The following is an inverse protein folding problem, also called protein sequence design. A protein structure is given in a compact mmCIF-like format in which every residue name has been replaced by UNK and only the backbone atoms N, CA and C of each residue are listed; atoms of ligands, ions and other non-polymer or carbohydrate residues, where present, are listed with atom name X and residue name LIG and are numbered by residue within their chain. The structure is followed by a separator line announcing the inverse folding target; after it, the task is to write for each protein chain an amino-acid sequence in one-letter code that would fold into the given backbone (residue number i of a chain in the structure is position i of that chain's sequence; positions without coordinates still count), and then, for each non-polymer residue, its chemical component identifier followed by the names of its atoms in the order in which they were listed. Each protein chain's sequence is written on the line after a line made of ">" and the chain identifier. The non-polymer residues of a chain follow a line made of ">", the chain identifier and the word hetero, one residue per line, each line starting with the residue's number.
data_IF_010347785482
#
_entry.id   IF_010347785482
#
_cell.length_a   1.000
_cell.length_b   1.000
_cell.length_c   1.000
_cell.angle_alpha   90.00
_cell.angle_beta   90.00
_cell.angle_gamma   90.00
#
_symmetry.space_group_name_H-M   'P 1'
#
loop_
_entity.id
_entity.type
_entity.pdbx_description
1 polymer ?
#
# COMPACT_ATOMS: atom_id res chain seq x y z
N UNK A 1 36.54 7.25 18.10
CA UNK A 1 36.20 6.29 19.20
C UNK A 1 35.50 5.28 18.99
N UNK A 2 35.69 4.13 19.04
CA UNK A 2 35.07 3.27 18.37
C UNK A 2 33.57 3.05 19.56
N UNK A 3 32.63 2.40 18.35
CA UNK A 3 31.47 2.21 19.09
C UNK A 3 31.21 1.09 19.88
N UNK A 4 31.20 1.08 21.54
CA UNK A 4 31.16 -0.14 21.89
C UNK A 4 30.02 -0.83 21.64
N UNK A 5 30.19 -2.01 21.38
CA UNK A 5 29.03 -2.91 20.90
C UNK A 5 28.34 -2.93 22.26
N UNK A 6 27.14 -2.04 22.30
CA UNK A 6 25.78 -2.10 23.05
C UNK A 6 25.79 -3.58 23.62
N UNK A 7 26.35 -5.06 24.58
CA UNK A 7 25.20 -5.37 25.19
C UNK A 7 23.72 -5.54 25.50
N UNK A 8 23.17 -6.22 25.06
CA UNK A 8 21.48 -6.46 25.19
C UNK A 8 22.14 -6.03 26.53
N UNK A 9 20.64 -5.55 27.59
CA UNK A 9 20.30 -5.66 28.47
C UNK A 9 19.74 -6.47 29.31
N UNK A 10 19.45 -7.60 28.54
CA UNK A 10 18.96 -9.46 28.96
C UNK A 10 19.31 -10.14 28.01
N UNK A 11 20.03 -11.24 28.81
CA UNK A 11 20.29 -12.97 28.02
C UNK A 11 19.11 -13.51 26.96
N UNK A 12 19.26 -13.41 25.65
CA UNK A 12 18.27 -13.63 24.62
C UNK A 12 17.72 -14.96 24.86
N UNK A 13 16.74 -15.73 25.45
CA UNK A 13 17.07 -17.40 25.00
C UNK A 13 15.41 -17.37 23.73
N UNK A 14 15.35 -17.72 22.87
CA UNK A 14 14.03 -18.36 22.04
C UNK A 14 13.90 -19.60 22.50
N UNK A 15 12.79 -19.94 23.50
CA UNK A 15 12.53 -21.14 22.93
C UNK A 15 11.85 -21.68 22.06
N UNK A 16 11.43 -21.20 21.03
CA UNK A 16 10.84 -21.41 19.89
C UNK A 16 11.27 -20.76 18.73
N UNK A 17 11.02 -21.44 17.51
CA UNK A 17 11.50 -20.88 16.14
C UNK A 17 10.72 -19.49 15.92
N UNK A 18 9.42 -19.37 16.59
CA UNK A 18 8.55 -18.12 16.60
C UNK A 18 8.70 -17.24 18.36
N UNK A 19 9.29 -17.71 18.85
CA UNK A 19 9.06 -16.88 20.17
C UNK A 19 9.91 -15.52 20.32
N UNK A 20 10.06 -14.66 19.97
CA UNK A 20 10.20 -13.29 19.97
C UNK A 20 9.80 -12.24 21.32
N UNK A 21 11.42 -13.08 22.38
CA UNK A 21 11.17 -12.74 23.85
C UNK A 21 10.09 -13.19 24.63
N UNK A 22 10.41 -14.00 25.63
CA UNK A 22 9.72 -14.13 27.18
C UNK A 22 10.19 -13.72 28.24
N UNK A 23 9.79 -12.40 29.24
CA UNK A 23 10.07 -12.56 30.10
C UNK A 23 9.09 -12.83 31.35
N UNK A 24 9.74 -13.06 32.42
CA UNK A 24 8.76 -13.31 33.74
C UNK A 24 8.14 -11.64 34.47
N UNK A 25 7.17 -11.70 34.86
CA UNK A 25 6.90 -10.66 35.31
C UNK A 25 7.43 -9.64 36.02
N UNK A 26 8.64 -10.20 36.65
CA UNK A 26 9.30 -9.58 37.75
C UNK A 26 10.70 -8.74 36.49
N UNK A 27 11.33 -9.60 36.30
CA UNK A 27 12.01 -8.97 34.97
C UNK A 27 10.94 -7.92 33.78
N UNK A 28 9.94 -8.11 33.67
CA UNK A 28 9.22 -6.79 32.91
C UNK A 28 9.09 -5.76 33.49
N UNK A 29 9.00 -5.80 34.87
CA UNK A 29 8.73 -4.82 35.81
C UNK A 29 9.95 -3.87 36.02
N UNK A 30 11.13 -4.91 36.31
CA UNK A 30 12.49 -4.34 36.27
C UNK A 30 13.02 -3.36 34.70
N UNK A 31 12.48 -4.02 33.73
CA UNK A 31 12.66 -3.52 32.51
C UNK A 31 11.93 -2.08 32.03
N UNK A 32 10.66 -2.16 32.42
CA UNK A 32 9.58 -0.91 32.35
C UNK A 32 10.43 0.11 33.33
N UNK A 33 11.14 -0.06 34.80
CA UNK A 33 11.55 1.07 35.28
C UNK A 33 12.56 1.67 34.87
N UNK A 34 13.62 0.56 34.03
CA UNK A 34 14.69 1.18 33.72
C UNK A 34 14.17 1.77 32.01
N UNK A 35 13.28 1.48 31.25
CA UNK A 35 13.30 1.83 30.05
C UNK A 35 11.44 2.41 29.48
N UNK A 36 11.50 3.85 30.26
CA UNK A 36 10.09 4.58 30.06
C UNK A 36 9.29 3.50 28.14
N UNK A 37 10.13 4.08 27.46
CA UNK A 37 10.21 3.12 25.85
C UNK A 37 9.05 2.19 26.40
N UNK A 38 10.02 0.98 26.81
CA UNK A 38 9.60 -0.19 27.49
C UNK A 38 8.00 0.17 27.82
N UNK A 39 8.21 0.63 29.05
CA UNK A 39 6.93 0.75 30.23
C UNK A 39 5.79 1.43 29.11
N UNK A 40 5.94 2.02 28.90
CA UNK A 40 4.82 2.53 27.59
C UNK A 40 4.23 1.82 26.62
N UNK A 41 5.03 0.81 26.25
CA UNK A 41 4.65 -0.21 25.11
C UNK A 41 3.79 -1.23 26.03
N UNK A 42 4.35 -1.46 27.63
CA UNK A 42 4.26 -2.99 28.02
C UNK A 42 1.89 -2.13 28.42
N UNK A 43 2.05 -0.82 29.11
CA UNK A 43 0.98 -0.57 29.73
C UNK A 43 -0.08 -0.05 28.62
N UNK A 44 0.60 0.24 27.26
CA UNK A 44 -0.44 -0.04 25.82
C UNK A 44 -0.65 -1.23 26.15
N UNK A 45 0.12 -2.31 26.03
CA UNK A 45 -0.52 -3.82 25.44
C UNK A 45 -1.47 -4.55 26.81
N UNK A 46 -1.14 -3.62 27.73
CA UNK A 46 -1.80 -4.46 28.97
C UNK A 46 -3.46 -3.72 29.46
N UNK A 47 -3.32 -2.26 28.41
CA UNK A 47 -4.36 -1.80 28.42
C UNK A 47 -5.45 -2.49 27.88
N UNK A 48 -4.30 -2.48 26.16
CA UNK A 48 -5.85 -3.14 25.19
C UNK A 48 -6.24 -4.63 25.18
N UNK A 49 -4.91 -5.08 26.18
CA UNK A 49 -5.63 -6.72 26.51
C UNK A 49 -6.76 -6.82 27.50
N UNK A 50 -6.67 -5.99 28.82
CA UNK A 50 -8.07 -5.72 29.28
C UNK A 50 -9.22 -5.21 28.90
N UNK A 51 -9.42 -4.10 28.09
CA UNK A 51 -10.36 -3.78 27.58
C UNK A 51 -10.99 -4.70 26.79
N UNK A 52 -9.98 -5.56 26.08
CA UNK A 52 -10.27 -6.97 25.37
C UNK A 52 -11.25 -7.75 26.02
N UNK A 53 -10.77 -7.88 27.36
CA UNK A 53 -11.30 -8.91 28.15
C UNK A 53 -12.62 -8.38 28.92
N UNK A 54 -12.22 -7.22 29.35
CA UNK A 54 -13.75 -7.04 29.96
C UNK A 54 -14.83 -6.33 29.18
N UNK A 55 -15.03 -6.90 28.12
CA UNK A 55 -16.04 -6.38 27.06
C UNK A 55 -16.18 -5.08 27.31
N UNK A 56 -15.76 -3.97 27.86
CA UNK A 56 -16.31 -2.34 28.15
C UNK A 56 -16.30 -1.61 26.86
N UNK A 57 -16.02 -2.31 25.89
CA UNK A 57 -16.32 -1.67 24.19
C UNK A 57 -17.72 -2.36 23.51
N UNK A 58 -18.34 -2.78 24.71
CA UNK A 58 -20.09 -2.64 23.90
C UNK A 58 -20.67 -1.02 23.99
N UNK A 59 -19.92 -0.50 23.30
CA UNK A 59 -20.13 0.92 22.68
C UNK A 59 -21.16 0.21 21.59
N UNK A 60 -22.27 0.81 21.70
CA UNK A 60 -22.74 0.19 20.42
C UNK A 60 -22.90 0.49 19.08
N UNK A 61 -22.18 -0.29 18.25
CA UNK A 61 -21.57 -0.40 17.29
C UNK A 61 -21.57 0.36 16.19
N UNK A 62 -21.04 1.59 16.17
CA UNK A 62 -22.14 2.37 14.99
C UNK A 62 -20.89 2.17 13.94
N UNK A 63 -21.94 1.87 12.70
CA UNK A 63 -21.65 1.55 11.65
C UNK A 63 -20.29 2.15 11.08
N UNK A 64 -19.39 1.77 10.73
CA UNK A 64 -18.02 3.06 10.36
C UNK A 64 -18.28 3.40 8.85
N UNK A 65 -18.76 4.70 8.57
CA UNK A 65 -19.53 5.45 7.88
C UNK A 65 -18.44 5.63 6.28
N UNK A 66 -18.81 5.25 5.22
CA UNK A 66 -17.85 5.30 4.52
C UNK A 66 -18.29 6.28 2.71
N UNK A 67 -17.88 7.03 2.51
CA UNK A 67 -18.40 8.26 1.55
C UNK A 67 -17.79 7.15 0.01
N UNK A 68 -18.60 6.97 -0.96
CA UNK A 68 -18.05 6.83 -2.22
C UNK A 68 -18.63 7.38 -3.61
N UNK A 69 -17.61 8.54 -4.07
CA UNK A 69 -17.55 9.82 -4.54
C UNK A 69 -17.51 9.39 -6.21
N UNK A 70 -18.78 8.81 -7.15
CA UNK A 70 -18.25 8.63 -8.45
C UNK A 70 -17.87 9.67 -9.46
N UNK A 71 -17.11 10.25 -10.16
CA UNK A 71 -16.88 11.13 -11.04
C UNK A 71 -17.75 10.98 -12.20
N UNK A 72 -17.90 10.15 -12.64
CA UNK A 72 -18.43 9.30 -14.17
C UNK A 72 -19.23 8.14 -13.48
N UNK A 73 -20.42 7.63 -14.72
CA UNK A 73 -20.90 6.63 -14.47
C UNK A 73 -19.73 5.09 -14.52
N UNK A 74 -18.62 5.92 -15.51
CA UNK A 74 -17.61 4.55 -15.65
C UNK A 74 -17.14 4.22 -14.79
N UNK A 75 -17.12 5.25 -13.45
CA UNK A 75 -16.59 4.61 -12.00
C UNK A 75 -17.49 3.78 -11.06
N UNK A 76 -18.84 3.91 -11.58
CA UNK A 76 -19.75 3.02 -10.36
C UNK A 76 -19.77 1.77 -10.56
N UNK A 77 -19.54 0.79 -11.30
CA UNK A 77 -19.31 -0.82 -11.31
C UNK A 77 -18.04 -1.15 -9.89
N UNK A 78 -17.38 0.08 -9.50
CA UNK A 78 -16.72 -0.06 -8.83
C UNK A 78 -17.36 -0.75 -7.11
N UNK A 79 -18.77 0.35 -7.02
CA UNK A 79 -19.09 0.04 -5.73
C UNK A 79 -19.61 -1.41 -5.89
N UNK A 80 -20.32 -1.78 -6.97
CA UNK A 80 -21.20 -3.06 -7.02
C UNK A 80 -20.02 -3.98 -6.34
N UNK A 81 -18.80 -3.97 -7.37
CA UNK A 81 -17.67 -4.91 -6.75
C UNK A 81 -17.52 -5.63 -5.57
N UNK A 82 -17.27 -3.68 -4.90
CA UNK A 82 -16.51 -4.14 -3.50
C UNK A 82 -17.87 -4.32 -2.27
N UNK A 83 -18.61 -4.17 -2.65
CA UNK A 83 -20.04 -4.54 -2.13
C UNK A 83 -20.23 -6.10 -2.27
N UNK A 84 -20.46 -6.36 -3.22
CA UNK A 84 -19.97 -8.02 -3.76
C UNK A 84 -18.75 -8.66 -2.78
N UNK A 85 -17.67 -8.25 -2.86
CA UNK A 85 -16.98 -9.11 -1.91
C UNK A 85 -16.95 -8.90 -0.18
N UNK A 86 -17.67 -7.50 0.17
CA UNK A 86 -17.64 -7.11 1.54
C UNK A 86 -18.94 -8.13 2.10
N UNK A 87 -19.82 -8.28 0.99
CA UNK A 87 -20.95 -10.08 1.21
C UNK A 87 -20.06 -11.07 0.97
N UNK A 88 -19.38 -11.70 0.63
CA UNK A 88 -18.46 -12.55 0.41
C UNK A 88 -18.01 -13.02 2.11
N UNK A 89 -17.58 -11.87 2.62
CA UNK A 89 -16.86 -11.69 4.15
C UNK A 89 -18.12 -11.30 4.68
N UNK A 90 -19.02 -11.78 4.95
CA UNK A 90 -20.18 -11.65 5.91
C UNK A 90 -20.29 -10.49 6.02
N UNK A 91 -20.01 -9.26 5.62
CA UNK A 91 -20.50 -7.99 6.45
C UNK A 91 -21.77 -7.36 6.16
N UNK A 92 -22.49 -7.04 6.40
CA UNK A 92 -23.44 -6.38 6.62
C UNK A 92 -23.70 -5.10 6.51
N UNK A 93 -23.76 -3.88 5.47
CA UNK A 93 -24.03 -3.25 4.53
C UNK A 93 -25.13 -2.17 4.32
N UNK A 94 -25.26 -1.06 4.73
CA UNK A 94 -26.12 -0.54 4.42
C UNK A 94 -25.89 0.90 3.43
N UNK A 95 -26.78 1.09 2.23
CA UNK A 95 -25.98 1.75 1.09
C UNK A 95 -27.36 2.66 1.52
N UNK A 96 -26.80 4.13 1.40
CA UNK A 96 -27.42 5.34 0.72
C UNK A 96 -27.35 5.74 -0.45
N UNK A 97 -27.97 5.41 -1.89
CA UNK A 97 -27.28 5.62 -3.21
C UNK A 97 -28.22 6.63 -4.28
N UNK A 98 -27.49 7.31 -4.71
CA UNK A 98 -28.51 8.21 -6.04
C UNK A 98 -28.20 7.38 -6.89
N UNK A 99 -27.91 6.07 -7.15
CA UNK A 99 -27.79 5.04 -8.71
C UNK A 99 -29.61 4.80 -9.14
N UNK A 100 -29.86 5.42 -9.97
CA UNK A 100 -31.56 5.05 -11.28
C UNK A 100 -31.87 3.31 -10.96
N UNK A 101 -30.59 2.52 -10.86
CA UNK A 101 -31.19 0.96 -10.50
C UNK A 101 -29.98 0.31 -9.67
N UNK A 102 -30.84 -0.37 -8.77
CA UNK A 102 -30.08 -1.18 -8.13
C UNK A 102 -30.06 -3.04 -8.22
N UNK A 103 -29.22 -2.70 -8.33
CA UNK A 103 -28.98 -4.47 -8.31
C UNK A 103 -29.11 -4.81 -6.86
N UNK A 104 -29.74 -5.88 -6.52
CA UNK A 104 -29.96 -6.66 -4.77
C UNK A 104 -28.28 -7.47 -4.83
N UNK A 105 -27.49 -7.27 -4.22
CA UNK A 105 -26.51 -7.79 -3.14
C UNK A 105 -27.01 -8.37 -2.34
N UNK A 106 -26.62 -9.95 -1.84
CA UNK A 106 -26.52 -10.39 -0.59
C UNK A 106 -26.01 -9.63 0.54
N UNK A 107 -26.77 -9.66 1.93
CA UNK A 107 -26.26 -9.11 2.65
C UNK A 107 -26.60 -7.66 3.16
N UNK A 108 -26.60 -6.87 1.72
CA UNK A 108 -26.63 -5.48 1.35
C UNK A 108 -27.92 -4.78 1.28
N UNK A 109 -28.27 -3.76 2.49
CA UNK A 109 -29.60 -3.30 2.22
C UNK A 109 -29.47 -1.70 1.38
N UNK A 110 -30.20 -1.62 0.84
CA UNK A 110 -30.26 0.03 0.23
C UNK A 110 -31.58 0.39 0.20
N UNK A 111 -31.00 1.62 -0.01
CA UNK A 111 -32.03 3.31 0.01
C UNK A 111 -31.78 3.72 -0.39
N UNK A 112 -32.55 4.66 -1.42
CA UNK A 112 -32.67 6.02 -2.49
C UNK A 112 -32.06 6.92 -1.55
N UNK A 113 -30.81 8.03 -1.77
CA UNK A 113 -30.76 8.97 -1.45
C UNK A 113 -31.66 9.86 -1.85
N UNK A 114 -32.99 9.94 -2.99
CA UNK A 114 -33.75 10.60 -3.57
C UNK A 114 -35.30 9.88 -3.62
N UNK A 115 -36.02 11.00 -2.87
CA UNK A 115 -37.66 10.17 -2.71
C UNK A 115 -38.45 11.07 -3.47
N UNK A 116 -39.65 11.12 -4.34
CA UNK A 116 -40.11 12.39 -4.90
C UNK A 116 -39.28 13.45 -5.45
N UNK A 117 -38.17 12.96 -6.17
CA UNK A 117 -37.23 14.43 -6.70
C UNK A 117 -36.96 15.22 -5.45
N UNK A 118 -36.94 14.97 -4.37
CA UNK A 118 -36.17 15.47 -2.81
C UNK A 118 -35.35 14.53 -2.52
N UNK A 119 -34.09 15.04 -2.03
CA UNK A 119 -33.39 14.09 -1.11
C UNK A 119 -33.65 14.45 0.67
N UNK A 120 -33.22 12.91 0.76
CA UNK A 120 -33.81 12.87 1.91
C UNK A 120 -33.62 13.66 2.94
N UNK A 121 -33.91 13.91 3.99
CA UNK A 121 -33.75 14.70 5.36
C UNK A 121 -32.65 14.15 6.33
N UNK A 122 -32.22 14.65 7.04
CA UNK A 122 -30.83 14.12 8.33
C UNK A 122 -32.10 12.79 8.92
N UNK A 123 -33.02 13.46 9.10
CA UNK A 123 -33.87 12.85 9.97
C UNK A 123 -34.18 11.71 9.25
N UNK A 124 -34.35 11.39 8.22
CA UNK A 124 -34.81 10.42 7.31
C UNK A 124 -34.12 9.41 7.29
N UNK A 125 -32.20 9.61 7.16
CA UNK A 125 -31.54 9.59 7.35
C UNK A 125 -31.29 8.31 8.71
N UNK A 126 -31.30 9.23 9.48
CA UNK A 126 -30.84 8.70 11.11
C UNK A 126 -31.83 7.70 11.20
N UNK A 127 -33.47 8.12 11.12
CA UNK A 127 -34.61 7.22 11.53
C UNK A 127 -34.13 5.32 10.78
N UNK A 128 -33.93 5.45 9.41
CA UNK A 128 -33.53 4.59 8.55
C UNK A 128 -32.45 3.62 9.13
N UNK A 129 -30.98 4.42 9.80
CA UNK A 129 -29.59 3.65 10.14
C UNK A 129 -30.29 3.57 11.78
N UNK A 130 -31.67 3.67 12.17
CA UNK A 130 -31.71 3.22 13.40
C UNK A 130 -32.12 2.00 13.11
N UNK A 131 -33.22 1.56 12.01
CA UNK A 131 -34.20 0.24 11.90
C UNK A 131 -32.57 -0.51 11.33
N UNK A 132 -31.58 -0.18 10.67
CA UNK A 132 -29.97 -1.13 10.22
C UNK A 132 -29.90 -1.52 11.28
N UNK A 133 -29.89 -2.29 11.88
CA UNK A 133 -29.57 -2.78 13.10
C UNK A 133 -28.78 -3.84 12.79
N UNK A 134 -27.23 -3.76 14.02
CA UNK A 134 -26.26 -4.62 13.78
C UNK A 134 -25.41 -4.51 12.19
N UNK A 135 -25.52 -3.33 11.85
CA UNK A 135 -24.37 -3.09 9.94
C UNK A 135 -22.99 -3.09 10.66
N UNK A 136 -22.27 -3.12 9.92
CA UNK A 136 -20.93 -3.08 10.05
C UNK A 136 -20.17 -1.79 9.23
N UNK A 137 -20.91 -1.47 8.27
CA UNK A 137 -20.30 -0.62 7.65
C UNK A 137 -22.19 0.28 7.00
N UNK A 138 -21.90 1.96 6.88
CA UNK A 138 -23.07 2.54 6.16
C UNK A 138 -22.34 3.15 5.14
N UNK A 139 -22.83 2.79 4.15
CA UNK A 139 -21.86 3.65 2.56
C UNK A 139 -23.05 4.65 1.93
N UNK A 140 -22.52 5.72 1.93
CA UNK A 140 -23.24 7.02 0.79
C UNK A 140 -22.08 6.80 -0.54
N UNK A 141 -23.08 6.21 -1.18
CA UNK A 141 -22.90 6.33 -3.19
C UNK A 141 -23.73 7.15 -3.42
N UNK A 142 -22.30 8.07 -4.04
CA UNK A 142 -22.78 8.94 -4.62
C UNK A 142 -21.97 9.59 -5.74
N UNK A 143 -22.69 10.34 -6.61
CA UNK A 143 -22.31 10.79 -8.18
C UNK A 143 -21.56 12.19 -7.75
N UNK A 144 -20.07 12.68 -8.30
CA UNK A 144 -20.00 14.00 -8.35
C UNK A 144 -20.36 15.10 -8.76
N UNK A 145 -21.74 14.77 -9.80
CA UNK A 145 -22.46 16.05 -10.34
C UNK A 145 -23.89 16.47 -8.89
N UNK A 146 -23.77 15.41 -7.98
CA UNK A 146 -24.10 16.36 -6.79
C UNK A 146 -24.08 17.98 -5.87
N UNK A 147 -25.12 18.35 -5.98
CA UNK A 147 -25.10 19.85 -5.34
C UNK A 147 -23.79 19.49 -3.94
N UNK A 148 -23.12 20.37 -4.24
CA UNK A 148 -21.61 20.27 -3.74
C UNK A 148 -21.65 20.75 -1.88
N UNK A 149 -22.80 21.25 -1.63
CA UNK A 149 -23.31 21.47 -0.17
C UNK A 149 -24.06 20.36 0.33
N UNK A 150 -24.63 19.58 -0.67
CA UNK A 150 -24.62 17.83 0.04
C UNK A 150 -24.02 17.23 0.24
N UNK A 151 -23.71 17.10 -0.63
CA UNK A 151 -21.52 15.89 -1.01
C UNK A 151 -21.51 16.10 0.41
N UNK A 152 -20.89 17.37 0.34
CA UNK A 152 -19.98 17.83 1.76
C UNK A 152 -20.95 17.79 2.98
N UNK A 153 -21.84 17.96 3.24
CA UNK A 153 -23.20 17.33 4.62
C UNK A 153 -23.16 16.12 4.64
N UNK A 154 -23.09 15.43 3.74
CA UNK A 154 -23.02 13.76 3.56
C UNK A 154 -21.57 13.26 4.24
N UNK A 155 -20.71 13.85 3.52
CA UNK A 155 -19.38 12.86 3.40
C UNK A 155 -18.68 13.64 5.38
N UNK A 156 -19.21 14.93 5.20
CA UNK A 156 -18.77 15.38 6.71
C UNK A 156 -18.64 14.00 7.71
N UNK A 157 -20.12 13.49 7.41
CA UNK A 157 -19.78 12.30 8.73
C UNK A 157 -18.80 11.23 8.61
N UNK A 158 -18.70 10.79 6.96
CA UNK A 158 -17.82 9.85 6.58
C UNK A 158 -16.47 9.45 7.82
N UNK A 159 -16.02 8.34 8.00
CA UNK A 159 -14.77 7.97 8.89
C UNK A 159 -13.48 7.78 7.25
N UNK A 160 -14.27 7.43 5.98
CA UNK A 160 -13.12 7.71 4.75
C UNK A 160 -13.88 7.75 3.77
N UNK A 161 -13.62 8.45 2.93
CA UNK A 161 -14.41 8.65 1.46
C UNK A 161 -12.79 7.68 0.58
N UNK A 162 -13.96 7.32 -0.64
CA UNK A 162 -13.23 6.54 -1.55
C UNK A 162 -13.70 7.54 -2.89
N UNK A 163 -13.19 8.58 -3.24
CA UNK A 163 -13.14 9.33 -4.37
C UNK A 163 -12.49 8.46 -5.63
N UNK A 164 -13.13 8.50 -6.59
CA UNK A 164 -13.28 7.61 -7.64
C UNK A 164 -13.19 8.32 -8.58
N UNK A 165 -12.46 8.02 -9.86
CA UNK A 165 -11.53 9.29 -11.13
C UNK A 165 -11.24 8.42 -12.07
N UNK A 166 -12.02 8.34 -13.23
CA UNK A 166 -11.28 7.64 -14.05
C UNK A 166 -9.97 8.41 -14.87
N UNK A 167 -8.94 7.41 -15.38
CA UNK A 167 -7.82 7.78 -15.42
C UNK A 167 -7.11 9.05 -16.29
N UNK A 168 -8.73 8.95 -17.59
CA UNK A 168 -8.43 10.11 -18.79
C UNK A 168 -9.10 11.43 -18.54
N UNK A 169 -9.89 11.32 -17.38
CA UNK A 169 -10.75 12.90 -16.88
C UNK A 169 -10.14 13.06 -15.86
N UNK A 170 -9.57 12.88 -14.76
CA UNK A 170 -9.01 12.96 -13.46
C UNK A 170 -9.18 14.85 -13.06
N UNK A 171 -8.73 15.57 -13.80
CA UNK A 171 -8.25 16.73 -13.56
C UNK A 171 -9.98 17.38 -13.30
N UNK A 172 -10.88 16.67 -13.31
CA UNK A 172 -12.10 17.58 -12.78
C UNK A 172 -13.01 17.36 -12.09
N UNK A 173 -12.01 16.20 -10.68
CA UNK A 173 -11.94 16.43 -9.67
C UNK A 173 -11.13 17.08 -8.74
N UNK A 174 -10.40 17.83 -9.52
CA UNK A 174 -9.41 18.75 -8.56
C UNK A 174 -10.12 19.87 -7.79
N UNK A 175 -11.13 20.37 -8.65
CA UNK A 175 -11.77 21.53 -8.37
C UNK A 175 -13.01 21.09 -6.97
N UNK A 176 -13.43 20.25 -6.93
CA UNK A 176 -14.03 19.74 -5.63
C UNK A 176 -13.24 19.37 -4.82
N UNK A 177 -12.33 18.44 -4.69
CA UNK A 177 -11.05 17.90 -3.44
C UNK A 177 -10.82 19.59 -3.19
N UNK A 178 -10.98 19.98 -3.70
CA UNK A 178 -9.71 21.39 -3.32
C UNK A 178 -10.85 22.29 -2.43
N UNK A 179 -12.05 22.48 -3.07
CA UNK A 179 -13.11 23.18 -2.36
C UNK A 179 -13.77 22.39 -0.61
N UNK A 180 -13.41 21.03 -1.16
CA UNK A 180 -13.66 20.16 0.26
C UNK A 180 -12.40 20.67 1.53
N UNK A 181 -11.30 20.44 0.72
CA UNK A 181 -10.38 20.96 1.99
C UNK A 181 -10.61 22.09 2.51
N UNK A 182 -10.85 23.36 1.34
CA UNK A 182 -10.99 24.55 2.07
C UNK A 182 -12.28 24.65 3.04
N UNK A 183 -13.20 24.18 2.33
CA UNK A 183 -14.71 23.78 3.59
C UNK A 183 -14.26 23.33 5.29
N UNK A 184 -13.72 22.00 4.75
CA UNK A 184 -13.37 20.87 6.22
C UNK A 184 -11.98 20.86 6.11
N UNK A 185 -11.11 21.58 7.56
CA UNK A 185 -9.98 21.28 8.20
C UNK A 185 -9.64 19.72 8.08
N UNK A 186 -8.54 19.22 7.71
CA UNK A 186 -8.02 17.60 7.79
C UNK A 186 -9.16 17.11 6.75
N UNK A 187 -9.52 17.20 5.70
CA UNK A 187 -10.23 16.44 4.77
C UNK A 187 -9.23 15.49 4.30
N UNK A 188 -8.22 15.62 3.74
CA UNK A 188 -6.89 15.31 3.54
C UNK A 188 -7.12 13.82 3.65
N UNK A 189 -6.89 13.80 5.03
CA UNK A 189 -6.58 12.29 5.98
C UNK A 189 -7.73 11.27 5.72
N UNK A 190 -8.89 12.10 5.43
CA UNK A 190 -10.35 11.25 4.99
C UNK A 190 -10.05 10.56 4.08
N UNK A 191 -9.52 11.08 3.03
CA UNK A 191 -9.55 10.77 1.20
C UNK A 191 -8.75 10.09 0.85
N UNK A 192 -9.64 8.32 0.38
CA UNK A 192 -8.67 7.80 -0.50
C UNK A 192 -9.18 8.36 -2.14
N UNK A 193 -7.86 8.33 -2.87
CA UNK A 193 -8.05 8.57 -3.93
C UNK A 193 -8.35 7.16 -5.23
N UNK A 194 -9.51 6.39 -5.74
CA UNK A 194 -9.47 5.44 -6.77
C UNK A 194 -9.11 5.82 -8.25
N UNK A 195 -8.15 5.61 -8.71
CA UNK A 195 -7.86 5.21 -10.09
C UNK A 195 -8.90 3.92 -10.29
N UNK A 196 -9.52 4.54 -11.32
CA UNK A 196 -10.21 2.87 -12.09
C UNK A 196 -9.46 3.69 -13.31
N UNK A 197 -8.94 2.22 -14.01
CA UNK A 197 -8.11 2.04 -15.14
C UNK A 197 -8.73 1.55 -16.23
N UNK A 198 -8.86 2.27 -17.23
CA UNK A 198 -9.18 1.18 -18.52
C UNK A 198 -8.35 0.11 -19.23
N UNK A 199 -8.52 -0.95 -19.69
CA UNK A 199 -8.39 -2.54 -19.63
C UNK A 199 -6.81 -2.58 -20.00
N UNK A 200 -6.39 -1.66 -21.00
CA UNK A 200 -4.68 -1.97 -21.16
C UNK A 200 -3.64 -0.53 -20.25
N UNK A 201 -4.48 -0.30 -19.34
CA UNK A 201 -3.83 0.92 -18.55
C UNK A 201 -2.80 0.06 -17.28
N UNK A 202 -1.62 0.14 -17.51
CA UNK A 202 -1.03 -0.48 -16.28
C UNK A 202 -0.79 0.48 -15.20
N UNK A 203 -0.52 1.67 -15.48
CA UNK A 203 -0.29 2.59 -14.59
C UNK A 203 -0.90 3.91 -14.35
N UNK A 204 -1.20 4.26 -13.66
CA UNK A 204 -2.12 5.53 -13.13
C UNK A 204 -1.19 7.14 -13.58
N UNK A 205 -2.06 7.85 -13.92
CA UNK A 205 -1.71 9.21 -14.50
C UNK A 205 -0.70 9.64 -13.91
N UNK A 206 0.37 10.87 -14.17
CA UNK A 206 1.40 11.18 -12.93
C UNK A 206 0.20 12.41 -12.38
N UNK A 207 -0.14 12.92 -11.56
CA UNK A 207 -0.78 13.62 -11.20
C UNK A 207 -0.32 14.28 -9.65
N UNK A 208 0.34 15.35 -9.37
CA UNK A 208 0.91 15.75 -8.22
C UNK A 208 -0.35 16.52 -7.44
N UNK A 209 -1.09 17.40 -8.37
CA UNK A 209 -2.13 18.26 -8.14
C UNK A 209 -3.30 17.62 -7.39
N UNK A 210 -3.60 16.54 -7.56
CA UNK A 210 -4.84 15.72 -7.13
C UNK A 210 -3.70 14.76 -5.90
N UNK A 211 -2.84 14.32 -6.16
CA UNK A 211 -2.19 13.87 -4.74
C UNK A 211 -2.12 14.25 -3.49
N UNK A 212 -1.98 15.77 -4.19
CA UNK A 212 -1.31 16.93 -2.66
C UNK A 212 -3.07 16.98 -2.26
N UNK A 213 -4.07 16.60 -2.59
CA UNK A 213 -4.96 16.91 -1.86
C UNK A 213 -5.89 15.56 -0.96
N UNK A 214 -4.93 14.00 -1.44
CA UNK A 214 -5.76 13.39 -0.95
C UNK A 214 -4.56 12.55 -0.18
N UNK A 215 -5.05 11.61 0.73
CA UNK A 215 -3.91 10.98 2.05
C UNK A 215 -3.60 9.76 0.90
N UNK A 216 -4.09 8.87 0.34
CA UNK A 216 -3.18 7.76 -1.04
C UNK A 216 -4.37 7.54 -1.76
N UNK A 217 -3.72 6.90 -2.71
CA UNK A 217 -4.34 6.46 -3.30
C UNK A 217 -4.07 4.77 -3.69
N UNK A 218 -5.49 4.12 -4.30
CA UNK A 218 -5.38 3.10 -4.82
C UNK A 218 -5.82 2.97 -6.91
N UNK A 219 -4.53 1.53 -7.31
CA UNK A 219 -5.64 1.95 -8.45
C UNK A 219 -6.27 0.28 -9.07
N UNK A 220 -7.15 0.25 -9.21
CA UNK A 220 -8.00 -0.89 -9.82
C UNK A 220 -8.28 -0.54 -11.27
N UNK A 221 -8.01 -2.16 -12.03
CA UNK A 221 -8.77 -2.14 -13.39
C UNK A 221 -10.40 -3.28 -13.12
N UNK A 222 -11.13 -2.14 -13.74
CA UNK A 222 -12.48 -3.27 -13.91
C UNK A 222 -12.29 -4.17 -14.97
N UNK A 223 -11.40 -3.76 -15.78
CA UNK A 223 -11.24 -4.81 -17.40
C UNK A 223 -11.07 -6.18 -17.00
N UNK A 224 -10.76 -6.91 -17.80
CA UNK A 224 -10.15 -8.37 -18.11
C UNK A 224 -8.43 -8.12 -18.30
N UNK A 225 -7.37 -8.55 -17.68
CA UNK A 225 -6.36 -8.68 -17.61
C UNK A 225 -5.77 -8.71 -18.96
N UNK A 226 -5.07 -8.28 -19.87
CA UNK A 226 -4.53 -8.01 -21.25
C UNK A 226 -3.45 -8.80 -21.20
N UNK A 227 -2.68 -9.67 -22.29
CA UNK A 227 -2.03 -10.86 -21.87
C UNK A 227 -1.00 -10.52 -21.46
N UNK A 228 0.16 -9.41 -20.91
CA UNK A 228 0.90 -9.04 -20.46
C UNK A 228 0.42 -8.36 -19.17
N UNK A 229 -0.57 -7.86 -18.48
CA UNK A 229 -1.23 -7.10 -17.56
C UNK A 229 -1.20 -8.47 -16.38
N UNK A 230 -0.41 -8.05 -15.83
CA UNK A 230 -0.80 -9.09 -13.97
C UNK A 230 -1.90 -8.64 -13.28
N UNK A 231 -2.15 -9.92 -12.82
CA UNK A 231 -3.24 -9.78 -11.50
C UNK A 231 -3.36 -8.85 -10.52
N UNK A 232 -1.79 -7.98 -10.97
CA UNK A 232 -1.59 -6.94 -9.36
C UNK A 232 -2.93 -5.67 -9.35
N UNK A 233 -3.36 -5.32 -10.74
CA UNK A 233 -4.22 -4.27 -10.73
C UNK A 233 -5.83 -4.41 -10.33
N UNK A 234 -6.20 -6.01 -10.80
CA UNK A 234 -7.09 -6.68 -10.09
C UNK A 234 -7.03 -6.87 -8.86
N UNK A 235 -6.28 -7.26 -8.16
CA UNK A 235 -6.28 -7.40 -6.75
C UNK A 235 -5.83 -5.87 -5.98
N UNK A 236 -6.42 -4.62 -6.80
CA UNK A 236 -6.27 -3.30 -6.29
C UNK A 236 -7.48 -3.25 -5.59
N UNK A 237 -9.07 -3.68 -6.15
CA UNK A 237 -10.20 -3.84 -5.58
C UNK A 237 -10.32 -4.71 -3.85
N UNK A 238 -9.13 -5.63 -4.25
CA UNK A 238 -8.93 -6.13 -2.47
C UNK A 238 -7.73 -5.29 -2.00
N UNK A 239 -7.12 -4.69 -1.98
CA UNK A 239 -6.18 -3.83 -1.08
C UNK A 239 -6.94 -2.85 -0.80
N UNK A 240 -8.27 -2.11 -1.61
CA UNK A 240 -9.47 -1.39 -1.43
C UNK A 240 -10.31 -2.00 0.26
N UNK A 241 -10.58 -3.54 -0.05
CA UNK A 241 -11.48 -4.07 0.88
C UNK A 241 -10.26 -4.24 2.39
N UNK A 242 -9.23 -4.17 2.26
CA UNK A 242 -8.15 -4.66 3.67
C UNK A 242 -8.40 -3.00 3.63
N UNK A 243 -8.38 -2.23 3.74
CA UNK A 243 -8.48 -0.24 3.99
C UNK A 243 -9.55 -0.33 4.73
N UNK A 244 -10.83 -0.67 4.02
CA UNK A 244 -12.32 -0.60 4.79
C UNK A 244 -11.90 -1.27 6.01
N UNK A 245 -11.21 -2.77 6.08
CA UNK A 245 -11.42 -3.62 7.07
C UNK A 245 -10.41 -3.36 8.36
N UNK A 246 -9.53 -2.47 7.90
CA UNK A 246 -8.45 -2.03 9.09
C UNK A 246 -6.98 -2.58 8.74
N UNK A 247 -7.51 -3.84 7.71
CA UNK A 247 -5.78 -4.17 7.58
C UNK A 247 -5.14 -4.03 6.49
N UNK A 248 -3.74 -4.05 6.84
CA UNK A 248 -2.51 -2.87 5.71
C UNK A 248 -1.40 -4.27 5.97
N UNK A 249 -1.14 -4.74 5.02
CA UNK A 249 -0.28 -6.65 4.94
C UNK A 249 0.56 -5.16 3.81
N UNK A 250 2.05 -5.12 4.54
CA UNK A 250 3.55 -4.65 3.94
C UNK A 250 4.09 -6.16 3.44
N UNK A 251 5.23 -6.32 2.62
CA UNK A 251 6.16 -6.73 1.78
C UNK A 251 7.42 -6.21 2.13
N UNK A 252 8.30 -6.91 3.14
CA UNK A 252 9.67 -6.00 2.88
C UNK A 252 10.43 -7.32 2.26
N UNK A 253 11.42 -6.73 1.13
CA UNK A 253 12.08 -6.95 0.04
C UNK A 253 14.06 -7.47 0.81
N UNK A 254 14.28 -7.59 0.88
CA UNK A 254 15.75 -7.95 1.50
C UNK A 254 16.96 -7.36 0.33
N UNK A 255 17.85 -7.15 0.68
CA UNK A 255 19.10 -7.06 -0.44
C UNK A 255 20.07 -8.73 -0.11
N UNK A 256 20.68 -8.65 -1.63
CA UNK A 256 21.13 -10.27 -1.37
C UNK A 256 22.23 -10.42 -3.03
N UNK A 257 21.69 -9.55 -3.46
CA UNK A 257 22.25 -9.76 -5.44
C UNK A 257 21.96 -11.19 -5.51
N UNK A 258 22.90 -12.34 -5.71
CA UNK A 258 22.47 -13.25 -6.55
C UNK A 258 21.50 -14.46 -5.67
N UNK A 259 21.12 -13.91 -4.37
CA UNK A 259 19.89 -14.39 -3.53
C UNK A 259 18.86 -13.73 -3.92
N UNK A 260 18.91 -12.79 -4.71
CA UNK A 260 17.27 -12.00 -4.95
C UNK A 260 16.46 -12.42 -6.05
N UNK A 261 16.56 -13.43 -6.34
CA UNK A 261 16.17 -14.72 -6.97
C UNK A 261 14.79 -15.48 -5.98
N UNK A 262 15.39 -15.51 -4.81
CA UNK A 262 14.39 -15.73 -3.67
C UNK A 262 12.68 -15.31 -3.74
N UNK A 263 12.87 -13.55 -3.87
CA UNK A 263 12.07 -12.74 -3.79
C UNK A 263 10.96 -12.99 -4.79
N UNK A 264 11.28 -13.76 -6.57
CA UNK A 264 10.28 -13.97 -7.22
C UNK A 264 9.39 -15.60 -6.55
N UNK A 265 10.19 -16.23 -6.03
CA UNK A 265 9.09 -17.08 -5.02
C UNK A 265 8.48 -17.13 -4.36
N UNK A 266 8.60 -16.01 -3.44
CA UNK A 266 8.03 -15.58 -2.77
C UNK A 266 6.43 -15.25 -2.93
N UNK A 267 7.01 -14.21 -4.25
CA UNK A 267 5.77 -13.25 -4.78
C UNK A 267 4.73 -14.23 -5.65
N UNK A 268 5.68 -15.29 -6.21
CA UNK A 268 4.59 -16.64 -6.72
C UNK A 268 3.77 -17.47 -5.63
N UNK A 269 4.49 -17.33 -4.26
CA UNK A 269 3.60 -18.18 -3.34
C UNK A 269 2.53 -17.39 -2.69
N UNK A 270 3.26 -16.33 -2.86
CA UNK A 270 1.66 -15.30 -2.32
C UNK A 270 0.88 -15.20 -3.02
N UNK A 271 0.97 -15.34 -4.51
CA UNK A 271 -0.21 -14.88 -5.65
C UNK A 271 -0.88 -16.67 -5.60
N UNK A 272 -0.11 -17.16 -5.70
CA UNK A 272 -0.98 -19.24 -5.34
C UNK A 272 -1.68 -19.20 -4.24
N UNK A 273 -1.58 -18.37 -2.91
CA UNK A 273 -2.04 -18.63 -1.65
C UNK A 273 -3.21 -17.47 -1.49
N UNK A 274 -3.42 -16.24 -2.69
CA UNK A 274 -4.12 -15.26 -3.13
C UNK A 274 -4.28 -14.76 -1.52
N UNK A 275 -2.76 -14.34 -1.29
CA UNK A 275 -2.17 -13.52 0.02
C UNK A 275 -2.25 -11.96 -0.93
N UNK A 276 -3.14 -10.76 -1.01
CA UNK A 276 -2.92 -9.78 -1.86
C UNK A 276 -2.08 -8.55 -0.73
N UNK A 277 -0.63 -8.36 -1.08
CA UNK A 277 -0.05 -7.32 -0.24
C UNK A 277 -0.57 -6.03 -0.73
N UNK A 278 -0.82 -4.75 0.24
CA UNK A 278 -1.06 -3.39 -0.02
C UNK A 278 0.03 -2.45 -0.54
N UNK A 279 1.26 -2.82 -0.01
CA UNK A 279 2.52 -1.97 -0.14
C UNK A 279 3.89 -2.87 0.18
N UNK A 280 4.97 -2.33 -0.82
CA UNK A 280 5.93 -3.01 -0.92
C UNK A 280 7.13 -1.57 -1.01
N UNK A 281 8.10 -2.79 0.15
CA UNK A 281 9.73 -1.84 0.57
C UNK A 281 10.63 -2.54 0.35
N UNK A 282 11.52 -2.05 -0.79
CA UNK A 282 12.92 -3.18 -1.59
C UNK A 282 14.26 -2.37 -1.55
N UNK A 283 15.24 -3.10 -0.86
CA UNK A 283 16.78 -2.93 -0.64
C UNK A 283 16.91 -3.12 -2.09
N UNK A 284 17.75 -2.75 -2.61
CA UNK A 284 18.93 -3.60 -3.22
C UNK A 284 18.19 -4.50 -4.36
N UNK A 285 18.66 -6.06 -4.55
CA UNK A 285 17.59 -7.14 -5.15
C UNK A 285 16.26 -6.97 -4.79
N UNK A 286 16.02 -6.56 -3.31
CA UNK A 286 14.31 -6.76 -3.60
C UNK A 286 13.74 -5.25 -4.26
N UNK A 287 14.59 -4.28 -4.08
CA UNK A 287 14.03 -2.65 -4.66
C UNK A 287 13.93 -3.36 -5.89
N UNK A 288 14.86 -3.93 -6.75
CA UNK A 288 14.63 -3.98 -8.02
C UNK A 288 13.71 -5.32 -8.67
N UNK A 289 13.54 -6.19 -7.81
CA UNK A 289 12.16 -7.30 -8.25
C UNK A 289 11.04 -7.01 -7.19
N UNK A 290 11.00 -5.99 -6.38
CA UNK A 290 9.59 -5.23 -5.51
C UNK A 290 9.10 -4.17 -6.47
N UNK A 291 9.84 -3.60 -7.18
CA UNK A 291 9.42 -2.48 -8.51
C UNK A 291 9.07 -3.14 -9.67
N UNK A 292 9.60 -3.97 -9.95
CA UNK A 292 8.63 -4.71 -11.40
C UNK A 292 7.74 -5.25 -10.91
N UNK A 293 7.68 -6.04 -10.12
CA UNK A 293 6.11 -6.52 -9.88
C UNK A 293 5.26 -5.66 -9.51
N UNK A 294 5.44 -4.65 -8.84
CA UNK A 294 4.56 -3.42 -8.13
C UNK A 294 4.03 -2.38 -9.54
N UNK A 295 4.56 -2.95 -10.82
CA UNK A 295 4.44 -2.27 -11.82
C UNK A 295 3.19 -2.96 -12.86
N UNK A 296 2.51 -3.56 -12.15
CA UNK A 296 1.66 -4.22 -12.78
C UNK A 296 1.68 -5.30 -13.89
N UNK A 297 3.13 -5.61 -14.50
CA UNK A 297 3.38 -6.02 -15.15
C UNK A 297 3.08 -7.94 -14.42
N UNK A 298 2.98 -8.78 -16.00
CA UNK A 298 2.91 -10.40 -15.68
C UNK A 298 3.96 -10.73 -15.17
N UNK A 299 4.09 -11.52 -13.92
CA UNK A 299 4.34 -12.13 -13.16
C UNK A 299 5.48 -13.01 -13.71
N UNK A 300 4.73 -13.30 -14.42
CA UNK A 300 5.60 -15.11 -14.95
C UNK A 300 6.08 -14.48 -16.29
N UNK A 301 5.68 -13.29 -16.61
CA UNK A 301 6.57 -12.95 -18.01
C UNK A 301 7.96 -12.20 -17.41
N UNK A 302 7.77 -11.12 -16.29
CA UNK A 302 8.61 -10.62 -15.51
C UNK A 302 9.60 -11.15 -15.40
N UNK A 303 9.28 -12.50 -14.30
CA UNK A 303 10.39 -13.08 -13.77
C UNK A 303 10.85 -14.10 -15.05
N UNK A 304 10.37 -14.56 -16.51
CA UNK A 304 11.22 -15.13 -17.52
C UNK A 304 11.80 -14.16 -17.89
N UNK A 305 11.39 -12.95 -18.47
CA UNK A 305 12.67 -11.96 -18.75
C UNK A 305 13.76 -11.53 -18.37
N UNK A 306 13.26 -11.44 -16.59
CA UNK A 306 14.35 -11.02 -16.29
C UNK A 306 15.48 -11.83 -15.63
N UNK A 307 14.76 -13.59 -15.47
CA UNK A 307 15.47 -14.27 -15.51
C UNK A 307 16.84 -14.37 -16.54
N UNK A 308 15.83 -14.48 -17.92
CA UNK A 308 16.97 -14.15 -19.15
C UNK A 308 17.81 -12.95 -19.11
N UNK A 309 17.40 -12.13 -18.83
CA UNK A 309 18.43 -11.21 -18.68
C UNK A 309 19.49 -10.85 -17.77
N UNK A 310 19.01 -11.50 -16.58
CA UNK A 310 20.33 -11.50 -15.35
C UNK A 310 21.54 -13.04 -15.96
N UNK A 311 20.89 -13.80 -17.06
CA UNK A 311 21.28 -15.17 -17.37
C UNK A 311 23.27 -14.46 -17.97
N UNK A 312 23.96 -15.13 -17.19
CA UNK A 312 25.29 -14.40 -17.47
C UNK A 312 25.72 -15.24 -18.76
N UNK A 313 26.44 -14.31 -19.68
CA UNK A 313 26.66 -14.91 -21.19
C UNK A 313 27.97 -16.04 -20.99
N UNK A 314 27.71 -16.60 -22.05
CA UNK A 314 29.15 -18.03 -21.97
C UNK A 314 30.01 -18.39 -21.42
N UNK A 315 31.17 -16.65 -21.60
CA UNK A 315 32.21 -16.26 -21.31
C UNK A 315 32.14 -16.59 -19.73
N UNK A 316 31.37 -15.67 -18.97
CA UNK A 316 30.88 -15.12 -17.56
C UNK A 316 30.59 -16.84 -17.21
N UNK A 317 29.88 -18.03 -17.54
CA UNK A 317 29.57 -18.94 -17.17
C UNK A 317 30.82 -19.96 -17.12
N UNK A 318 31.79 -19.85 -17.46
CA UNK A 318 33.68 -20.77 -17.64
C UNK A 318 34.10 -20.03 -15.99
N UNK A 319 33.96 -18.72 -16.13
CA UNK A 319 34.49 -18.31 -15.03
C UNK A 319 34.33 -19.06 -13.14
N UNK A 320 34.90 -18.89 -12.13
CA UNK A 320 34.58 -19.13 -10.85
C UNK A 320 33.87 -18.06 -10.36
N UNK A 321 32.68 -17.83 -9.64
CA UNK A 321 32.16 -16.68 -9.40
C UNK A 321 31.16 -15.92 -10.72
N UNK A 322 31.40 -16.60 -12.07
CA UNK A 322 31.54 -15.61 -12.98
C UNK A 322 29.55 -15.03 -12.90
N UNK A 323 28.94 -15.41 -12.44
CA UNK A 323 27.30 -14.88 -12.56
C UNK A 323 28.12 -13.29 -11.80
N UNK A 324 28.88 -13.17 -10.47
CA UNK A 324 29.11 -12.20 -9.86
C UNK A 324 30.02 -11.01 -10.86
N UNK A 325 30.65 -11.86 -11.69
CA UNK A 325 31.52 -10.80 -12.58
C UNK A 325 30.77 -10.35 -13.66
N UNK A 326 29.70 -11.26 -14.14
CA UNK A 326 28.56 -11.00 -15.11
C UNK A 326 28.05 -9.49 -14.26
N UNK A 327 27.42 -9.72 -13.29
CA UNK A 327 26.59 -8.60 -12.96
C UNK A 327 27.12 -7.60 -12.67
N UNK A 328 28.65 -7.41 -11.60
CA UNK A 328 29.14 -6.64 -11.54
C UNK A 328 29.84 -5.76 -13.11
N UNK A 329 30.17 -6.05 -14.05
CA UNK A 329 30.10 -5.69 -15.47
C UNK A 329 29.32 -5.23 -15.80
N UNK A 330 27.92 -5.45 -15.63
CA UNK A 330 26.75 -4.73 -16.29
C UNK A 330 26.15 -3.50 -15.49
N UNK A 331 26.71 -4.07 -14.32
CA UNK A 331 27.11 -2.55 -13.39
C UNK A 331 27.89 -1.29 -13.62
N UNK A 332 29.29 -1.99 -13.83
CA UNK A 332 30.23 -0.63 -14.12
C UNK A 332 29.25 0.00 -15.88
N UNK A 333 29.59 -1.30 -16.18
CA UNK A 333 29.56 -0.48 -18.23
C UNK A 333 27.60 0.22 -18.46
N UNK A 334 26.76 0.54 -16.90
CA UNK A 334 25.27 1.53 -17.25
C UNK A 334 24.59 0.46 -18.23
N UNK A 335 24.23 -0.89 -17.77
CA UNK A 335 24.07 -1.82 -18.75
C UNK A 335 22.71 -2.23 -17.61
N UNK A 336 22.47 -1.63 -16.53
CA UNK A 336 21.23 -1.94 -15.31
C UNK A 336 20.03 -0.79 -16.53
N UNK A 337 20.38 0.57 -16.38
CA UNK A 337 19.75 1.45 -17.06
C UNK A 337 18.54 0.85 -18.37
N UNK A 338 19.60 0.78 -18.95
CA UNK A 338 18.48 0.43 -20.06
C UNK A 338 18.00 -0.82 -20.29
N UNK A 339 17.89 -1.57 -19.10
CA UNK A 339 17.52 -3.36 -19.10
C UNK A 339 16.13 -3.06 -18.65
N UNK A 340 16.40 -2.26 -17.45
CA UNK A 340 15.16 -1.63 -16.09
C UNK A 340 14.09 -0.63 -17.02
N UNK A 341 14.35 -0.01 -17.84
CA UNK A 341 13.44 0.89 -18.76
C UNK A 341 12.62 -0.19 -19.42
N UNK A 342 13.37 -1.06 -20.54
CA UNK A 342 12.18 -2.61 -20.90
C UNK A 342 10.75 -2.91 -19.94
N UNK A 343 11.14 -2.66 -18.63
CA UNK A 343 9.91 -2.81 -17.57
C UNK A 343 9.11 -1.65 -17.16
N UNK A 344 9.67 -1.02 -17.27
CA UNK A 344 9.25 0.12 -16.17
C UNK A 344 9.35 1.45 -16.95
N UNK A 345 9.60 1.37 -18.50
CA UNK A 345 10.00 2.99 -19.26
C UNK A 345 10.17 4.35 -18.63
N UNK A 346 9.44 4.78 -18.79
CA UNK A 346 9.44 6.32 -17.55
C UNK A 346 8.54 6.12 -16.40
N UNK A 347 7.99 5.19 -16.01
CA UNK A 347 7.27 5.06 -14.90
C UNK A 347 7.90 5.70 -14.14
N UNK A 348 7.08 6.78 -12.50
CA UNK A 348 7.46 6.86 -11.85
C UNK A 348 6.87 5.92 -10.32
N UNK A 349 7.81 6.01 -9.53
CA UNK A 349 7.12 5.03 -8.43
C UNK A 349 5.85 5.60 -7.89
N UNK A 350 5.29 6.67 -8.08
CA UNK A 350 3.78 6.95 -7.39
C UNK A 350 2.51 6.74 -8.62
N UNK A 351 3.25 6.12 -9.90
CA UNK A 351 2.18 5.77 -10.67
C UNK A 351 1.70 4.13 -10.59
N UNK A 352 2.53 3.03 -9.69
CA UNK A 352 2.59 1.89 -9.88
C UNK A 352 1.44 1.11 -9.01
N UNK A 353 1.31 0.30 -9.81
CA UNK A 353 0.08 -0.49 -9.54
C UNK A 353 -0.32 -0.89 -7.72
N UNK A 354 0.78 -1.48 -7.75
CA UNK A 354 1.48 -1.82 -5.89
C UNK A 354 1.92 -0.45 -4.91
N UNK A 355 2.22 0.59 -4.12
CA UNK A 355 2.61 1.29 -3.35
C UNK A 355 3.84 1.22 -3.44
N UNK A 356 5.44 1.29 -3.95
CA UNK A 356 6.63 1.12 -3.48
C UNK A 356 7.80 1.97 -3.30
N UNK A 357 8.15 1.44 -1.83
CA UNK A 357 9.34 1.97 -1.46
C UNK A 357 10.91 1.65 -1.87
N UNK A 358 11.65 2.42 -2.42
CA UNK A 358 13.06 1.70 -2.55
C UNK A 358 13.93 2.73 -1.50
N UNK A 359 14.79 1.78 -1.23
CA UNK A 359 15.46 2.61 0.16
C UNK A 359 17.18 2.07 -0.58
N UNK A 360 17.98 3.54 0.16
CA UNK A 360 19.32 4.04 -0.21
C UNK A 360 19.82 4.19 0.78
N UNK A 361 21.16 4.87 1.09
CA UNK A 361 21.82 5.05 1.98
C UNK A 361 22.34 6.51 1.41
N UNK A 362 22.15 7.86 2.30
CA UNK A 362 23.07 8.85 2.05
C UNK A 362 24.64 8.35 2.69
N UNK A 363 25.46 8.40 2.00
CA UNK A 363 26.82 7.53 2.17
C UNK A 363 27.41 8.94 3.48
N UNK A 364 27.01 10.53 2.95
CA UNK A 364 27.76 11.33 3.55
C UNK A 364 26.94 11.24 5.12
N UNK A 365 25.90 11.28 5.06
CA UNK A 365 24.45 11.63 6.53
C UNK A 365 24.81 10.09 7.22
N UNK A 366 24.80 8.78 6.57
CA UNK A 366 24.62 7.72 7.00
C UNK A 366 23.28 7.30 7.38
N UNK A 367 21.98 8.20 6.83
CA UNK A 367 20.95 7.98 6.94
C UNK A 367 20.53 7.17 6.24
N UNK A 368 19.30 6.26 6.13
CA UNK A 368 18.37 5.79 4.71
C UNK A 368 17.52 6.59 4.51
N UNK A 369 17.89 6.61 3.44
CA UNK A 369 16.96 7.15 2.49
C UNK A 369 15.74 6.66 1.70
N UNK A 370 14.47 6.97 1.94
CA UNK A 370 13.31 5.60 1.14
C UNK A 370 12.61 7.03 0.26
N UNK A 371 12.62 6.29 -1.21
CA UNK A 371 11.81 6.68 -1.93
C UNK A 371 10.77 6.15 -2.22
N UNK A 372 9.40 7.23 -2.52
CA UNK A 372 8.32 6.61 -2.38
C UNK A 372 7.70 7.41 -3.80
N UNK A 373 8.43 8.22 -4.39
CA UNK A 373 8.14 8.85 -5.34
C UNK A 373 9.09 8.99 -6.46
N UNK A 374 8.73 9.74 -7.73
CA UNK A 374 10.11 9.92 -8.52
C UNK A 374 10.95 8.55 -9.90
N UNK A 375 11.60 8.97 -10.57
CA UNK A 375 11.83 8.16 -11.49
C UNK A 375 12.20 6.61 -11.18
N UNK A 376 11.35 5.29 -11.25
CA UNK A 376 11.32 4.02 -10.89
C UNK A 376 12.75 3.24 -10.91
N UNK A 377 13.04 3.22 -12.04
CA UNK A 377 14.30 3.03 -12.49
C UNK A 377 15.37 3.83 -12.03
N UNK A 378 15.61 5.31 -11.81
CA UNK A 378 16.48 5.78 -10.94
C UNK A 378 16.48 5.65 -9.34
N UNK A 379 15.18 5.28 -8.72
CA UNK A 379 15.20 4.68 -7.65
C UNK A 379 15.59 3.07 -7.26
N UNK A 380 15.49 2.34 -8.15
CA UNK A 380 16.23 1.33 -8.24
C UNK A 380 17.87 0.87 -8.81
N UNK A 381 18.37 2.01 -9.24
CA UNK A 381 19.68 2.16 -9.32
C UNK A 381 20.54 2.68 -8.37
N UNK A 382 19.54 3.75 -7.51
CA UNK A 382 20.29 4.58 -6.10
C UNK A 382 20.35 2.88 -5.40
N UNK A 383 19.50 1.83 -5.26
CA UNK A 383 19.44 1.08 -4.09
C UNK A 383 20.39 -0.20 -4.43
N UNK A 384 20.56 -0.22 -5.74
CA UNK A 384 21.44 -1.44 -5.82
C UNK A 384 22.88 -0.92 -6.43
N UNK A 385 23.18 0.67 -5.83
CA UNK A 385 24.62 1.30 -5.70
C UNK A 385 25.84 0.84 -4.54
N UNK A 386 26.45 -0.86 -4.87
CA UNK A 386 27.22 -0.68 -4.20
C UNK A 386 28.59 -0.20 -3.78
N UNK A 387 29.00 0.35 -2.57
CA UNK A 387 30.29 1.07 -2.57
C UNK A 387 31.37 -0.04 -3.17
N UNK A 388 32.57 0.70 -3.33
CA UNK A 388 33.69 -0.27 -4.01
C UNK A 388 33.37 -0.29 -5.66
N UNK A 389 32.24 -1.07 -5.89
CA UNK A 389 31.99 -1.50 -6.80
C UNK A 389 31.54 -0.24 -7.83
N UNK A 390 30.96 0.70 -7.61
CA UNK A 390 30.71 1.81 -8.29
C UNK A 390 30.86 3.04 -7.58
N UNK A 391 30.88 4.83 -8.09
CA UNK A 391 31.36 5.81 -7.17
C UNK A 391 29.69 6.02 -6.33
N UNK A 392 29.58 6.89 -5.87
CA UNK A 392 27.72 6.93 -5.53
C UNK A 392 27.30 8.20 -6.12
N UNK A 393 25.78 8.17 -6.38
CA UNK A 393 25.23 8.18 -7.13
C UNK A 393 24.67 9.70 -6.37
N UNK A 394 25.24 11.06 -7.19
CA UNK A 394 25.11 12.22 -6.55
C UNK A 394 24.03 12.58 -7.02
N UNK A 395 22.99 12.74 -6.25
CA UNK A 395 21.42 13.55 -6.70
C UNK A 395 20.90 14.23 -5.05
N UNK A 396 20.11 15.71 -5.47
CA UNK A 396 19.67 16.28 -4.79
C UNK A 396 20.64 16.51 -3.13
N UNK A 397 22.15 16.96 -3.85
CA UNK A 397 22.40 17.21 -2.52
C UNK A 397 23.23 15.90 -1.69
N UNK A 398 22.47 14.68 -2.18
CA UNK A 398 23.03 13.86 -1.13
C UNK A 398 23.61 12.93 -1.79
N UNK A 399 24.84 11.62 -1.64
CA UNK A 399 25.88 10.96 -2.16
C UNK A 399 25.17 9.40 -1.58
N UNK A 400 24.65 8.79 -2.75
CA UNK A 400 23.53 8.03 -2.76
C UNK A 400 24.30 6.33 -3.13
N UNK A 401 24.04 5.69 -1.85
CA UNK A 401 24.73 4.19 -2.22
C UNK A 401 23.68 3.35 -1.60
N UNK A 402 23.58 1.66 -2.12
CA UNK A 402 23.42 0.24 -1.77
C UNK A 402 22.60 1.07 -0.36
N UNK A 403 21.18 0.62 0.19
CA UNK A 403 20.14 0.38 1.51
C UNK A 403 20.53 -0.47 2.34
N UNK A 404 21.08 -0.87 1.86
CA UNK A 404 21.36 -2.73 2.43
C UNK A 404 22.95 -2.28 3.63
N UNK A 405 23.90 -1.56 3.41
CA UNK A 405 24.43 -0.78 3.86
C UNK A 405 23.77 -0.52 5.40
N UNK A 406 22.95 -0.04 5.78
CA UNK A 406 21.92 0.20 7.11
C UNK A 406 20.62 -0.12 7.08
N UNK A 407 19.95 -0.55 5.95
CA UNK A 407 18.63 -1.11 6.19
C UNK A 407 18.25 -2.24 4.80
N UNK A 408 18.52 -3.72 5.58
CA UNK A 408 19.16 -4.46 4.18
C UNK A 408 17.63 -4.95 4.42
N UNK A 409 16.45 -4.99 5.52
CA UNK A 409 14.81 -5.86 5.11
C UNK A 409 14.69 -4.26 5.77
N UNK A 410 13.46 -3.49 5.10
CA UNK A 410 12.94 -2.54 5.11
C UNK A 410 11.60 -2.43 5.76
N UNK A 411 11.27 -3.42 6.90
CA UNK A 411 10.01 -3.43 7.60
C UNK A 411 9.53 -2.96 8.57
N UNK A 412 10.61 -1.89 9.13
CA UNK A 412 10.58 -0.72 9.68
C UNK A 412 9.64 0.18 8.99
N UNK A 413 10.41 0.38 7.86
CA UNK A 413 9.18 1.82 6.51
C UNK A 413 8.12 0.60 6.80
N UNK A 414 7.71 -0.09 6.09
CA UNK A 414 6.05 -0.54 5.86
C UNK A 414 5.50 -0.39 7.40
N UNK A 415 5.96 -0.26 8.51
CA UNK A 415 5.01 -0.17 9.85
C UNK A 415 5.02 1.18 9.86
N UNK A 416 5.98 2.23 9.92
CA UNK A 416 5.88 3.67 9.70
C UNK A 416 4.87 4.22 8.40
N UNK A 417 4.52 3.37 7.36
CA UNK A 417 3.63 3.46 6.39
C UNK A 417 2.36 2.64 6.69
N UNK A 418 2.39 2.66 7.67
CA UNK A 418 1.23 1.88 8.49
C UNK A 418 -0.14 0.61 8.44
N UNK A 419 1.60 -0.50 7.78
CA UNK A 419 1.01 -1.91 7.72
C UNK A 419 0.98 -2.08 9.27
N UNK A 420 0.12 -2.89 9.46
CA UNK A 420 0.14 -3.56 10.92
C UNK A 420 0.28 -5.06 10.55
N UNK A 421 0.73 -5.60 9.40
CA UNK A 421 0.98 -6.98 9.27
C UNK A 421 2.29 -6.74 8.02
N UNK A 422 3.43 -7.53 8.36
CA UNK A 422 4.20 -7.45 7.27
C UNK A 422 5.45 -8.98 7.13
N UNK A 423 5.15 -9.22 6.19
CA UNK A 423 5.99 -10.08 5.41
C UNK A 423 7.48 -9.90 5.19
N UNK A 424 8.44 -10.34 5.70
CA UNK A 424 9.56 -10.20 5.26
C UNK A 424 10.84 -10.86 5.19
N UNK A 425 11.26 -10.72 3.87
CA UNK A 425 12.14 -11.76 3.24
C UNK A 425 14.04 -11.47 2.99
#
# INVERSE_FOLDING_TARGET
>A
MAAQERQPPCRLVAYEPSTFLKFDFEKAIELGAKYPAFQRNLFRVAGDQVGRLMNLNKIRNQPRVVGIVHQSDSTRPLTERLLSRLSEIESKVGVFGDAPAWNPIPQTLFRPLVENDELLSVATIREQVSRWQDLDRLIYDIGSSYPFDVMCSMLKSADLVLWCVDSRNWREAIGPLKNLQETVPGWRDKIDLIWVLDGDEIAAPLAPKIRALVNRDFKVSLGKPTANAGGQLQSGLERIIHELRGVRIGLALGGGAARGMAHLGVLKALEENNIIVDMIAGTSAGAMTGTIYASGLDPDYSVKRFVEDLRPTWFFRRLPHGGHWFLLSKYRFGKFDPMLRKYLDDKRLEQLAIPMSTITVDLVGGEPVVRSEGDAVEGILESINLPVLSSPICRQGQALVDGGLVNNIPANVLVEMGCNYVIAV
#
